data_IF_227251143381
#
_entry.id   IF_227251143381
#
_cell.length_a   1.000
_cell.length_b   1.000
_cell.length_c   1.000
_cell.angle_alpha   90.00
_cell.angle_beta   90.00
_cell.angle_gamma   90.00
#
_symmetry.space_group_name_H-M   'P 1'
#
loop_
_entity.id
_entity.type
_entity.pdbx_description
1 polymer ?
#
# COMPACT_ATOMS: atom_id res chain seq x y z
N UNK A 1 -8.08 11.27 14.61
CA UNK A 1 -9.27 10.37 14.95
C UNK A 1 -9.66 9.28 14.09
N UNK A 2 -9.69 8.16 13.60
CA UNK A 2 -9.92 7.68 12.57
C UNK A 2 -11.89 7.47 12.81
N UNK A 3 -12.11 7.55 12.05
CA UNK A 3 -13.68 7.96 11.44
C UNK A 3 -14.46 6.51 10.76
N UNK A 4 -15.47 6.28 10.94
CA UNK A 4 -16.26 4.70 10.21
C UNK A 4 -16.37 4.74 9.26
N UNK A 5 -15.50 3.71 8.86
CA UNK A 5 -15.22 3.55 7.54
C UNK A 5 -16.53 2.34 6.41
N UNK A 6 -17.67 2.34 7.35
CA UNK A 6 -18.49 1.61 6.57
C UNK A 6 -19.78 1.16 7.67
N UNK A 7 -20.98 1.24 7.36
CA UNK A 7 -21.90 0.18 8.29
C UNK A 7 -22.89 -0.57 7.78
N UNK A 8 -22.83 -1.51 8.30
CA UNK A 8 -23.44 -2.51 8.17
C UNK A 8 -24.69 -2.97 8.55
N UNK A 9 -25.57 -2.51 7.51
CA UNK A 9 -27.10 -2.83 7.30
C UNK A 9 -28.18 -4.03 7.85
N UNK A 10 -28.64 -4.63 8.24
CA UNK A 10 -28.83 -6.12 8.43
C UNK A 10 -30.37 -5.75 9.52
N UNK A 11 -31.31 -6.63 9.23
CA UNK A 11 -33.19 -6.50 9.82
C UNK A 11 -33.19 -6.47 11.27
N UNK A 12 -32.09 -6.43 12.07
CA UNK A 12 -32.01 -6.51 13.34
C UNK A 12 -30.67 -5.58 14.37
N UNK A 13 -30.02 -5.24 13.47
CA UNK A 13 -28.63 -4.21 14.13
C UNK A 13 -28.10 -3.61 12.96
N UNK A 14 -27.61 -2.68 13.42
CA UNK A 14 -26.79 -1.45 12.99
C UNK A 14 -26.16 -1.62 13.26
N UNK A 15 -24.48 -2.19 13.17
CA UNK A 15 -23.44 -1.83 13.70
C UNK A 15 -22.47 -1.28 13.24
N UNK A 16 -21.72 -0.12 13.34
CA UNK A 16 -20.58 0.51 13.14
C UNK A 16 -19.49 -0.20 13.44
N UNK A 17 -18.72 -0.07 12.11
CA UNK A 17 -17.22 -0.86 12.16
C UNK A 17 -16.46 0.45 12.24
N UNK A 18 -15.80 0.52 13.31
CA UNK A 18 -15.02 0.93 13.55
C UNK A 18 -13.57 0.66 13.36
N UNK A 19 -12.38 0.90 12.28
CA UNK A 19 -11.44 0.12 12.37
C UNK A 19 -10.81 0.96 12.81
N UNK A 20 -9.77 0.37 14.23
CA UNK A 20 -8.93 1.48 14.57
C UNK A 20 -7.67 0.68 13.28
N UNK A 21 -7.35 1.97 12.76
CA UNK A 21 -7.12 1.69 11.60
C UNK A 21 -5.13 1.38 10.86
N UNK A 22 -4.65 0.11 11.81
CA UNK A 22 -4.18 -0.34 11.51
C UNK A 22 -4.06 -2.47 11.19
N UNK A 23 -4.71 -2.11 10.17
CA UNK A 23 -4.54 -3.83 9.52
C UNK A 23 -3.34 -3.60 8.79
N UNK A 24 -1.56 -4.31 9.81
CA UNK A 24 -0.97 -3.97 8.73
C UNK A 24 -0.78 -6.07 7.93
N UNK A 25 -1.80 -6.74 8.08
CA UNK A 25 -1.79 -7.93 7.87
C UNK A 25 -3.49 -8.36 7.09
N UNK A 26 -3.72 -8.77 6.10
CA UNK A 26 -4.81 -9.50 5.71
C UNK A 26 -5.23 -10.56 6.28
N UNK A 27 -4.80 -10.82 7.09
CA UNK A 27 -5.48 -12.03 8.41
C UNK A 27 -6.11 -11.43 9.34
N UNK A 28 -6.01 -10.18 9.94
CA UNK A 28 -6.57 -9.42 10.57
C UNK A 28 -8.10 -8.82 10.27
N UNK A 29 -7.96 -8.65 8.71
CA UNK A 29 -8.72 -8.49 8.32
C UNK A 29 -10.06 -9.22 8.18
N UNK A 30 -9.47 -10.86 7.44
CA UNK A 30 -10.35 -12.33 7.69
C UNK A 30 -11.10 -12.37 8.39
N UNK A 31 -10.59 -11.82 10.21
CA UNK A 31 -10.91 -12.53 11.39
C UNK A 31 -11.83 -11.46 12.06
N UNK A 32 -12.18 -10.25 11.18
CA UNK A 32 -13.53 -9.24 11.71
C UNK A 32 -14.41 -10.15 12.04
N UNK A 33 -15.32 -10.04 13.36
CA UNK A 33 -16.86 -9.92 13.46
C UNK A 33 -17.40 -9.64 12.53
N UNK A 34 -18.71 -10.15 11.76
CA UNK A 34 -19.25 -9.02 11.42
C UNK A 34 -20.74 -9.02 11.79
N UNK A 35 -21.03 -10.57 12.45
CA UNK A 35 -22.28 -10.54 13.16
C UNK A 35 -22.29 -11.63 14.16
N UNK A 36 -22.94 -11.60 15.43
CA UNK A 36 -23.23 -12.64 16.60
C UNK A 36 -24.48 -13.23 16.07
N UNK A 37 -24.37 -14.85 16.01
CA UNK A 37 -26.00 -15.33 16.06
C UNK A 37 -26.60 -15.53 17.21
N UNK A 38 -27.11 -15.71 17.55
CA UNK A 38 -28.23 -16.09 18.60
C UNK A 38 -27.88 -16.97 19.60
N UNK A 39 -27.06 -18.39 18.97
CA UNK A 39 -26.81 -19.52 19.43
C UNK A 39 -25.15 -19.49 19.74
N UNK A 40 -24.25 -18.05 20.32
CA UNK A 40 -23.10 -17.63 20.43
C UNK A 40 -22.14 -18.06 19.35
N UNK A 41 -22.76 -18.16 17.77
CA UNK A 41 -22.04 -18.62 17.13
C UNK A 41 -21.04 -16.91 16.35
N UNK A 42 -20.37 -16.80 15.56
CA UNK A 42 -19.83 -15.50 15.30
C UNK A 42 -19.69 -15.70 13.81
N UNK A 43 -20.14 -14.58 13.04
CA UNK A 43 -19.50 -14.63 11.22
C UNK A 43 -18.78 -14.08 11.21
N UNK A 44 -17.33 -14.31 10.52
CA UNK A 44 -16.72 -13.29 10.47
C UNK A 44 -16.34 -13.34 8.55
N UNK A 45 -15.53 -12.54 8.42
CA UNK A 45 -15.50 -12.00 6.90
C UNK A 45 -15.00 -12.93 6.17
N UNK A 46 -14.14 -13.71 6.53
CA UNK A 46 -13.57 -14.67 5.64
C UNK A 46 -14.79 -16.48 5.78
N UNK A 47 -16.03 -16.20 5.99
CA UNK A 47 -17.17 -17.08 5.88
C UNK A 47 -17.69 -16.48 4.70
N UNK A 48 -17.83 -15.89 3.99
CA UNK A 48 -18.40 -14.74 3.36
C UNK A 48 -18.05 -14.29 2.29
N UNK A 49 -16.78 -13.90 2.33
CA UNK A 49 -16.11 -12.80 1.28
C UNK A 49 -14.99 -13.24 1.38
N UNK A 50 -14.03 -12.64 -0.21
CA UNK A 50 -13.16 -12.71 -0.03
C UNK A 50 -11.92 -11.47 -0.20
N UNK A 51 -11.01 -11.68 1.06
CA UNK A 51 -10.19 -10.28 1.39
C UNK A 51 -8.70 -10.45 0.63
N UNK A 52 -8.87 -9.18 -0.46
CA UNK A 52 -7.51 -9.27 -1.31
C UNK A 52 -6.84 -8.15 -1.24
N UNK A 53 -5.51 -7.74 -1.65
CA UNK A 53 -4.68 -6.58 -1.42
C UNK A 53 -4.89 -6.40 -2.87
N UNK A 54 -5.71 -5.26 -3.42
CA UNK A 54 -5.64 -4.79 -4.60
C UNK A 54 -5.81 -3.38 -5.17
N UNK A 55 -5.05 -2.79 -6.03
CA UNK A 55 -5.38 -1.66 -6.71
C UNK A 55 -6.45 -0.98 -6.27
N UNK A 56 -6.61 0.64 -6.04
CA UNK A 56 -8.03 1.53 -5.89
C UNK A 56 -8.29 1.58 -7.08
N UNK A 57 -9.54 1.52 -7.47
CA UNK A 57 -10.01 1.58 -9.17
C UNK A 57 -11.35 2.76 -8.71
N UNK A 58 -11.72 3.55 -9.27
CA UNK A 58 -11.17 3.85 -10.73
C UNK A 58 -9.61 4.65 -10.19
N UNK A 59 -8.36 4.69 -11.09
CA UNK A 59 -7.04 5.28 -10.59
C UNK A 59 -7.41 6.55 -10.40
N UNK A 60 -7.22 7.00 -9.70
CA UNK A 60 -7.20 8.80 -9.88
C UNK A 60 -5.55 9.22 -10.77
N UNK A 61 -4.59 8.73 -10.56
CA UNK A 61 -3.75 8.39 -11.55
C UNK A 61 -2.39 7.51 -11.71
N UNK A 62 -1.93 7.09 -12.83
CA UNK A 62 -1.31 6.21 -13.56
C UNK A 62 -0.18 6.78 -13.85
N UNK A 63 0.74 6.28 -14.00
CA UNK A 63 2.56 6.04 -14.21
C UNK A 63 2.58 4.86 -15.28
N UNK A 64 3.11 5.80 -16.32
CA UNK A 64 4.26 4.85 -17.24
C UNK A 64 5.63 5.08 -17.97
N UNK A 65 6.26 3.90 -18.02
CA UNK A 65 7.46 4.20 -18.67
C UNK A 65 7.50 3.08 -19.59
N UNK A 66 8.19 4.00 -20.61
CA UNK A 66 7.89 3.35 -22.15
C UNK A 66 6.78 2.75 -22.50
N UNK A 67 5.70 2.79 -22.01
CA UNK A 67 4.39 2.14 -22.00
C UNK A 67 3.93 1.21 -21.19
N UNK A 68 4.57 0.59 -19.98
CA UNK A 68 4.50 0.22 -19.01
C UNK A 68 4.05 0.30 -17.46
N UNK A 69 3.52 -0.16 -16.89
CA UNK A 69 3.07 0.70 -15.52
C UNK A 69 4.46 0.46 -14.84
N UNK A 70 4.51 1.48 -14.03
CA UNK A 70 5.55 2.10 -13.69
C UNK A 70 5.00 2.80 -11.93
N UNK A 71 6.10 3.17 -11.15
CA UNK A 71 6.13 4.17 -10.04
C UNK A 71 7.17 4.97 -9.65
N UNK A 72 6.75 6.21 -10.17
CA UNK A 72 7.86 7.28 -10.08
C UNK A 72 7.94 7.52 -8.77
N UNK A 73 9.36 7.80 -8.42
CA UNK A 73 10.20 8.24 -7.10
C UNK A 73 10.68 9.50 -7.45
N UNK A 74 10.71 10.99 -6.73
CA UNK A 74 11.50 11.96 -6.94
C UNK A 74 12.46 11.87 -5.69
N UNK A 75 13.67 11.82 -5.97
CA UNK A 75 14.69 11.74 -4.62
C UNK A 75 15.22 13.05 -4.51
N UNK A 76 15.05 13.46 -3.05
CA UNK A 76 15.79 15.11 -3.25
C UNK A 76 17.15 15.10 -2.41
N UNK A 77 17.84 15.49 -2.67
CA UNK A 77 19.18 15.83 -1.43
C UNK A 77 19.07 16.27 -0.25
N UNK A 78 19.28 16.36 0.89
CA UNK A 78 18.91 17.44 2.12
C UNK A 78 20.18 18.59 1.57
N UNK A 79 19.74 19.64 2.31
CA UNK A 79 20.39 20.89 2.55
C UNK A 79 21.70 20.55 3.23
N UNK A 80 22.83 21.00 2.90
CA UNK A 80 24.11 20.83 3.30
C UNK A 80 25.19 19.73 2.80
N UNK A 81 24.58 18.74 1.74
CA UNK A 81 25.25 18.06 1.16
C UNK A 81 25.84 18.87 0.61
N UNK A 82 26.98 18.53 -0.42
CA UNK A 82 28.06 18.44 -1.83
C UNK A 82 27.04 17.58 -2.60
N UNK A 83 26.98 18.43 -3.32
CA UNK A 83 26.03 17.54 -4.92
C UNK A 83 26.70 16.55 -5.38
N UNK A 84 28.56 16.71 -5.99
CA UNK A 84 28.93 15.83 -6.26
C UNK A 84 29.18 14.37 -5.39
N UNK A 85 29.12 14.34 -3.92
CA UNK A 85 29.64 13.72 -2.98
C UNK A 85 28.42 12.70 -2.98
N UNK A 86 27.36 13.31 -2.83
CA UNK A 86 26.37 12.95 -2.41
C UNK A 86 25.89 11.88 -3.85
N UNK A 87 25.83 12.14 -5.18
CA UNK A 87 25.83 11.40 -6.08
C UNK A 87 26.52 10.39 -6.65
N UNK A 88 27.22 10.61 -6.30
CA UNK A 88 28.33 9.29 -5.99
C UNK A 88 27.93 8.48 -4.96
N UNK A 89 27.59 8.86 -4.10
CA UNK A 89 27.13 7.62 -3.01
C UNK A 89 25.09 7.48 -3.30
N UNK A 90 24.60 8.17 -3.93
CA UNK A 90 23.48 7.53 -4.51
C UNK A 90 23.39 6.88 -5.40
N UNK A 91 24.32 6.81 -6.50
CA UNK A 91 24.43 5.83 -7.23
C UNK A 91 25.11 4.78 -6.71
N UNK A 92 25.86 4.29 -6.04
CA UNK A 92 26.08 3.38 -5.23
C UNK A 92 25.22 2.66 -4.31
N UNK A 93 24.58 2.85 -3.68
CA UNK A 93 23.06 2.80 -2.83
C UNK A 93 22.20 1.97 -4.03
N UNK A 94 22.20 3.09 -5.30
CA UNK A 94 21.00 2.81 -6.48
C UNK A 94 21.26 1.26 -7.18
N UNK A 95 22.76 1.05 -7.66
CA UNK A 95 23.30 0.24 -8.05
C UNK A 95 23.13 -0.98 -7.25
N UNK A 96 23.22 -0.97 -6.39
CA UNK A 96 23.05 -2.16 -5.43
C UNK A 96 21.63 -2.37 -5.20
N UNK A 97 20.72 -1.43 -4.97
CA UNK A 97 19.43 -2.09 -4.89
C UNK A 97 19.03 -2.43 -5.87
N UNK A 98 18.88 -2.17 -7.19
CA UNK A 98 19.26 -2.57 -8.38
C UNK A 98 19.48 -3.99 -8.56
N UNK A 99 20.61 -4.87 -8.06
CA UNK A 99 21.00 -6.09 -8.22
C UNK A 99 20.20 -6.66 -7.14
N UNK A 100 19.72 -6.10 -5.99
CA UNK A 100 18.92 -7.33 -5.31
C UNK A 100 16.97 -7.21 -5.45
N UNK A 101 16.96 -6.28 -6.92
CA UNK A 101 16.08 -5.99 -7.05
C UNK A 101 15.09 -7.81 -7.40
N UNK A 102 13.87 -7.81 -6.83
CA UNK A 102 13.07 -9.24 -7.16
C UNK A 102 13.00 -9.33 -8.76
N UNK A 103 12.70 -10.71 -9.39
CA UNK A 103 13.14 -10.67 -11.21
C UNK A 103 11.81 -9.50 -11.32
N UNK A 104 11.80 -8.97 -12.32
CA UNK A 104 10.12 -8.23 -13.52
C UNK A 104 10.67 -7.47 -12.58
N UNK A 105 11.18 -6.58 -11.86
CA UNK A 105 11.35 -5.12 -11.38
C UNK A 105 12.62 -4.72 -11.96
N UNK A 106 12.46 -3.42 -12.70
CA UNK A 106 13.18 -2.66 -13.40
C UNK A 106 13.62 -1.20 -12.74
N UNK A 107 14.57 -0.62 -12.68
CA UNK A 107 14.75 0.13 -11.67
C UNK A 107 15.48 1.33 -12.73
N UNK A 108 15.10 2.47 -13.24
CA UNK A 108 15.47 3.52 -14.29
C UNK A 108 15.39 4.52 -13.95
N UNK A 109 16.64 5.17 -13.67
CA UNK A 109 16.50 7.17 -13.62
C UNK A 109 16.32 7.64 -14.67
N UNK A 110 15.12 8.83 -14.72
CA UNK A 110 14.61 9.25 -15.45
C UNK A 110 15.53 10.58 -15.91
N UNK A 111 15.55 10.87 -14.84
CA UNK A 111 15.97 12.59 -14.24
C UNK A 111 17.10 12.73 -13.43
N UNK A 112 18.50 13.42 -13.56
CA UNK A 112 19.26 13.61 -12.55
C UNK A 112 20.04 15.19 -12.77
N UNK A 113 19.71 15.82 -12.23
CA UNK A 113 20.29 17.13 -12.11
C UNK A 113 22.02 17.44 -11.26
N UNK A 114 22.57 15.95 -10.99
CA UNK A 114 24.00 16.35 -10.06
C UNK A 114 24.52 15.97 -11.33
N UNK A 115 24.59 15.68 -12.67
CA UNK A 115 25.28 15.13 -13.72
C UNK A 115 25.95 16.49 -14.69
#
# INVERSE_FOLDING_TARGET
MPGPCGQLTGAGAALTVELTGEFTDLESVRNVIVRGLPDGRAVRISISAEVRKTEVTPFESVSLSNGQRSVLIAAEMQPGYQVDRYGATFDTFLESYRATAPKGVSIETSFDQAG
#
